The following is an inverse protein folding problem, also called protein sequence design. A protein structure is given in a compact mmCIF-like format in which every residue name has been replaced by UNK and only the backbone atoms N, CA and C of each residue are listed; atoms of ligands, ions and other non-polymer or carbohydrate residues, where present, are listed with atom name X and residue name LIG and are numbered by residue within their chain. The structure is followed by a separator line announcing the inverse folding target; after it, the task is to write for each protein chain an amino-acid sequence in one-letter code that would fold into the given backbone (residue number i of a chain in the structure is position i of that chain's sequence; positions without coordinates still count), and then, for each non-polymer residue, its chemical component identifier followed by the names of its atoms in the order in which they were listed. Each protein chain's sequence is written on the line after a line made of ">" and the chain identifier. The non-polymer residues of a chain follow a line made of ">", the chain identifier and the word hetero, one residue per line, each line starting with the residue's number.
data_IF_670278953894
#
_entry.id   IF_670278953894
#
_cell.length_a   1.000
_cell.length_b   1.000
_cell.length_c   1.000
_cell.angle_alpha   90.00
_cell.angle_beta   90.00
_cell.angle_gamma   90.00
#
_symmetry.space_group_name_H-M   'P 1'
#
loop_
_entity.id
_entity.type
_entity.pdbx_description
1 polymer ?
#
# COMPACT_ATOMS: atom_id res chain seq x y z
N UNK A 1 8.79 -10.63 -18.75
CA UNK A 1 9.68 -9.39 -18.18
C UNK A 1 9.51 -9.10 -16.74
N UNK A 2 10.18 -8.24 -16.23
CA UNK A 2 10.62 -8.08 -14.93
C UNK A 2 9.70 -8.34 -14.07
N UNK A 3 9.38 -8.69 -12.86
CA UNK A 3 8.72 -8.05 -11.55
C UNK A 3 9.22 -7.37 -10.99
N UNK A 4 8.16 -6.66 -10.74
CA UNK A 4 7.83 -5.16 -9.98
C UNK A 4 7.24 -5.33 -8.77
N UNK A 5 8.18 -5.03 -7.52
CA UNK A 5 7.47 -5.26 -6.37
C UNK A 5 7.43 -3.87 -6.08
N UNK A 6 5.72 -3.67 -6.03
CA UNK A 6 5.67 -2.53 -5.33
C UNK A 6 5.75 -2.36 -4.03
N UNK A 7 6.22 -2.60 -3.34
CA UNK A 7 6.46 -2.57 -1.74
C UNK A 7 7.60 -1.74 -1.83
N UNK A 8 8.48 -1.92 -2.47
CA UNK A 8 9.89 -0.90 -2.53
C UNK A 8 9.27 0.77 -2.83
N UNK A 9 8.28 0.52 -4.10
CA UNK A 9 8.08 1.95 -4.29
C UNK A 9 7.07 2.24 -3.06
N UNK A 10 5.85 1.86 -2.57
CA UNK A 10 5.21 2.14 -2.03
C UNK A 10 5.23 2.39 -0.27
N UNK A 11 5.79 1.31 -0.37
CA UNK A 11 5.96 0.74 1.75
C UNK A 11 6.33 1.95 2.03
N UNK A 12 7.07 2.82 1.93
CA UNK A 12 7.63 4.08 2.27
C UNK A 12 6.20 5.12 2.23
N UNK A 13 5.98 5.32 1.47
CA UNK A 13 4.34 5.86 1.84
C UNK A 13 3.12 5.39 2.49
N UNK A 14 3.13 4.12 3.24
CA UNK A 14 2.20 3.51 3.52
C UNK A 14 2.87 3.55 5.12
N UNK A 15 1.30 3.68 5.83
CA UNK A 15 1.46 3.41 7.32
C UNK A 15 1.61 2.15 7.76
N UNK A 16 2.33 1.83 9.30
CA UNK A 16 2.72 0.74 9.65
C UNK A 16 1.31 -0.39 9.58
N UNK A 17 1.63 -1.74 9.38
CA UNK A 17 0.91 -2.10 9.43
C UNK A 17 -0.25 -2.29 8.44
N UNK A 18 0.37 -1.70 7.34
CA UNK A 18 -0.36 -1.48 6.60
C UNK A 18 -1.23 -2.97 5.40
N UNK A 19 -0.64 -3.61 5.77
CA UNK A 19 -0.89 -5.36 4.90
C UNK A 19 -1.83 -5.65 5.83
N UNK A 20 -2.57 -5.28 7.18
CA UNK A 20 -3.54 -6.04 7.82
C UNK A 20 -5.03 -4.93 7.72
N UNK A 21 -4.65 -3.32 6.93
CA UNK A 21 -5.91 -2.70 6.81
C UNK A 21 -5.95 -2.92 5.60
N UNK A 22 -5.18 -3.24 4.11
CA UNK A 22 -5.74 -3.34 2.84
C UNK A 22 -6.20 -5.44 3.16
N UNK A 23 -5.63 -5.83 3.95
CA UNK A 23 -6.49 -7.01 4.00
C UNK A 23 -7.93 -7.03 4.81
N UNK A 24 -8.09 -6.39 5.32
CA UNK A 24 -9.34 -6.28 6.14
C UNK A 24 -9.97 -5.81 5.00
N UNK A 25 -9.67 -4.50 4.14
CA UNK A 25 -9.98 -3.86 3.63
C UNK A 25 -10.78 -5.06 2.31
N UNK A 26 -9.88 -5.79 1.80
CA UNK A 26 -9.80 -6.46 0.28
C UNK A 26 -10.89 -7.70 0.96
N UNK A 27 -11.09 -8.09 1.99
CA UNK A 27 -11.40 -9.52 2.20
C UNK A 27 -10.83 -10.65 2.28
N UNK A 28 -9.28 -9.98 2.86
CA UNK A 28 -8.01 -11.18 1.92
C UNK A 28 -7.49 -11.21 3.00
N UNK A 29 -6.35 -11.93 3.05
CA UNK A 29 -5.06 -12.59 4.24
C UNK A 29 -3.77 -11.34 4.13
N UNK A 30 -2.95 -11.42 4.64
CA UNK A 30 -1.68 -10.58 4.83
C UNK A 30 -1.30 -11.26 3.70
N UNK A 31 -1.13 -12.70 3.88
CA UNK A 31 -0.04 -12.91 3.22
C UNK A 31 -0.48 -12.84 1.29
N UNK A 32 -1.84 -12.92 1.65
CA UNK A 32 -2.01 -12.74 -0.08
C UNK A 32 -2.17 -11.11 -0.68
N UNK A 33 -2.13 -10.13 0.60
CA UNK A 33 -1.82 -8.61 -0.21
C UNK A 33 -0.03 -8.46 -0.04
N UNK A 34 0.62 -9.06 0.09
CA UNK A 34 2.19 -9.14 0.23
C UNK A 34 2.38 -9.85 -0.73
N UNK A 35 2.22 -10.81 -1.17
CA UNK A 35 2.03 -11.36 -2.46
C UNK A 35 1.42 -10.73 -3.78
N UNK A 36 0.75 -9.62 -3.25
CA UNK A 36 0.06 -8.87 -5.10
C UNK A 36 0.86 -8.14 -4.90
N UNK A 37 1.40 -7.30 -3.49
CA UNK A 37 2.54 -6.59 -4.05
C UNK A 37 3.81 -6.90 -4.61
N UNK A 38 4.50 -7.93 -4.33
CA UNK A 38 5.37 -8.24 -4.42
C UNK A 38 5.33 -8.91 -6.44
N UNK A 39 3.62 -8.75 -6.45
CA UNK A 39 3.96 -9.02 -8.10
C UNK A 39 3.54 -10.79 -8.06
N UNK A 40 3.47 -11.56 -7.61
CA UNK A 40 3.49 -12.66 -7.27
C UNK A 40 1.93 -13.48 -7.89
N UNK A 41 0.81 -12.23 -7.32
CA UNK A 41 -0.81 -12.76 -7.88
C UNK A 41 -1.11 -11.14 -8.57
N UNK A 42 -1.90 -11.82 -9.22
CA UNK A 42 -2.92 -10.79 -10.10
C UNK A 42 -4.19 -9.89 -9.41
N UNK A 43 -3.94 -9.57 -7.80
CA UNK A 43 -4.79 -9.11 -7.42
C UNK A 43 -5.10 -7.72 -7.44
N UNK A 44 -5.52 -7.19 -8.58
CA UNK A 44 -5.56 -5.49 -8.82
C UNK A 44 -6.07 -4.70 -7.65
N UNK A 45 -7.27 -5.51 -7.28
CA UNK A 45 -7.83 -4.69 -6.25
C UNK A 45 -7.21 -4.34 -4.96
N UNK A 46 -6.22 -5.44 -4.74
CA UNK A 46 -5.18 -4.95 -3.88
C UNK A 46 -4.51 -4.30 -3.97
N UNK A 47 -3.82 -4.50 -5.07
CA UNK A 47 -2.89 -2.87 -5.74
C UNK A 47 -3.65 -1.81 -5.69
N UNK A 48 -4.64 -1.67 -6.19
CA UNK A 48 -5.75 -0.51 -6.50
C UNK A 48 -5.72 0.28 -4.62
N UNK A 49 -6.39 -0.36 -3.67
CA UNK A 49 -6.48 0.15 -2.85
C UNK A 49 -4.95 0.37 -1.89
N UNK A 50 -3.88 -0.57 -2.25
CA UNK A 50 -2.64 -0.05 -1.34
C UNK A 50 -2.28 1.77 -2.10
N UNK A 51 -2.42 1.74 -3.57
CA UNK A 51 -2.29 3.11 -4.30
C UNK A 51 -2.89 3.77 -3.72
N UNK A 52 -4.59 3.51 -3.12
CA UNK A 52 -5.23 4.34 -2.81
C UNK A 52 -4.73 5.29 -1.05
N UNK A 53 -4.30 4.37 -0.30
CA UNK A 53 -3.60 4.20 0.73
C UNK A 53 -2.19 4.94 1.07
N UNK A 54 -2.02 4.77 -0.12
CA UNK A 54 -0.35 5.57 -0.27
C UNK A 54 -0.94 6.79 -0.14
N UNK A 55 -1.53 7.03 -1.64
CA UNK A 55 -1.80 8.47 -1.74
C UNK A 55 -2.48 9.35 -0.17
N UNK A 56 -3.06 8.33 0.38
CA UNK A 56 -3.48 8.84 1.69
C UNK A 56 -2.74 9.25 2.65
N UNK A 57 -1.99 8.71 2.58
CA UNK A 57 -0.74 8.62 3.94
C UNK A 57 -0.02 10.09 3.24
N UNK A 58 0.31 9.70 1.96
CA UNK A 58 1.29 11.19 1.21
C UNK A 58 -0.03 12.37 1.71
N UNK A 59 -1.12 12.55 1.52
CA UNK A 59 -1.66 13.65 1.67
C UNK A 59 -1.39 14.37 3.13
N UNK A 60 -1.77 13.36 3.83
CA UNK A 60 -2.10 13.85 5.60
C UNK A 60 0.37 14.04 5.76
N UNK A 61 0.91 13.46 5.30
CA UNK A 61 1.98 13.53 5.98
C UNK A 61 2.74 15.50 4.90
N UNK A 62 2.10 15.48 3.78
CA UNK A 62 2.45 16.84 3.43
C UNK A 62 1.50 18.23 4.34
N UNK A 63 0.66 17.59 4.67
CA UNK A 63 0.18 18.45 5.85
C UNK A 63 0.51 18.92 6.91
N UNK A 64 1.08 17.75 7.15
CA UNK A 64 1.67 17.90 8.47
C UNK A 64 2.94 18.92 8.40
N UNK A 65 3.59 18.57 7.44
CA UNK A 65 4.86 19.16 7.18
C UNK A 65 4.03 20.67 6.87
N UNK A 66 2.97 20.89 6.36
CA UNK A 66 2.83 23.06 6.00
C UNK A 66 2.63 22.85 7.65
N UNK A 67 1.87 22.37 8.58
CA UNK A 67 1.55 22.55 10.53
C UNK A 67 2.36 23.13 10.98
N UNK A 68 3.59 21.62 10.49
CA UNK A 68 4.33 22.17 11.69
C UNK A 68 5.61 22.82 11.52
N UNK A 69 5.92 23.39 10.16
CA UNK A 69 6.64 24.81 9.64
C UNK A 69 6.62 25.71 10.36
#
# INVERSE_FOLDING_TARGET
>A
REHFDLRIIIAPLLPKGYTKIIAKDCGTTEVTVSNALQGKTRRFDIIERAIELAEENRKIALRLQEVVK
#
